data_IF_151401248852
#
_entry.id   IF_151401248852
#
_cell.length_a   1.000
_cell.length_b   1.000
_cell.length_c   1.000
_cell.angle_alpha   90.00
_cell.angle_beta   90.00
_cell.angle_gamma   90.00
#
_symmetry.space_group_name_H-M   'P 1'
#
loop_
_entity.id
_entity.type
_entity.pdbx_description
1 polymer ?
#
# COMPACT_ATOMS: atom_id res chain seq x y z
N UNK A 1 7.88 21.30 7.63
CA UNK A 1 6.70 20.06 7.14
C UNK A 1 6.74 18.74 8.38
N UNK A 2 6.05 18.60 9.12
CA UNK A 2 6.06 17.52 9.82
C UNK A 2 5.44 16.16 9.31
N UNK A 3 5.62 15.22 9.27
CA UNK A 3 4.51 14.21 8.94
C UNK A 3 4.50 12.72 10.07
N UNK A 4 3.37 12.80 10.22
CA UNK A 4 3.05 11.24 11.16
C UNK A 4 2.90 10.20 10.41
N UNK A 5 3.29 9.33 11.18
CA UNK A 5 3.14 8.10 10.82
C UNK A 5 2.53 6.90 11.29
N UNK A 6 1.80 6.45 11.16
CA UNK A 6 1.20 5.42 11.59
C UNK A 6 1.19 4.35 10.97
N UNK A 7 1.32 2.80 11.46
CA UNK A 7 1.31 1.34 10.83
C UNK A 7 -0.28 0.93 10.60
N UNK A 8 -0.58 0.10 9.84
CA UNK A 8 -2.00 -0.05 9.79
C UNK A 8 -1.94 -1.83 8.91
N UNK A 9 -2.84 -3.13 9.37
CA UNK A 9 -2.64 -4.51 8.76
C UNK A 9 -4.13 -4.61 7.88
N UNK A 10 -4.05 -4.49 6.89
CA UNK A 10 -5.22 -4.71 6.12
C UNK A 10 -5.50 -6.23 4.98
N UNK A 11 -6.73 -6.77 5.27
CA UNK A 11 -7.50 -7.77 4.44
C UNK A 11 -7.15 -7.57 3.03
N UNK A 12 -6.97 -8.47 2.34
CA UNK A 12 -6.99 -8.34 0.53
C UNK A 12 -7.29 -9.74 0.13
N UNK A 13 -7.86 -9.94 -0.80
CA UNK A 13 -8.13 -11.20 -1.71
C UNK A 13 -7.45 -10.91 -3.25
N UNK A 14 -6.66 -12.10 -3.07
CA UNK A 14 -5.71 -12.43 -4.44
C UNK A 14 -6.31 -12.24 -5.51
N UNK A 15 -5.78 -12.91 -6.76
CA UNK A 15 -6.58 -12.84 -7.84
C UNK A 15 -6.79 -14.49 -7.88
N UNK A 16 -6.41 -15.62 -7.41
CA UNK A 16 -6.78 -16.75 -7.18
C UNK A 16 -7.85 -17.25 -5.97
N UNK A 17 -8.60 -16.04 -5.21
CA UNK A 17 -9.50 -15.57 -4.33
C UNK A 17 -8.72 -16.01 -2.72
N UNK A 18 -7.66 -16.12 -2.81
CA UNK A 18 -7.27 -16.40 -1.49
C UNK A 18 -7.11 -15.14 -1.03
N UNK A 19 -7.27 -15.27 0.93
CA UNK A 19 -7.52 -13.98 1.78
C UNK A 19 -5.96 -13.82 1.93
N UNK A 20 -5.68 -12.34 2.24
CA UNK A 20 -3.71 -12.21 2.59
C UNK A 20 -4.01 -10.96 3.67
N UNK A 21 -3.54 -11.04 4.31
CA UNK A 21 -3.03 -9.52 5.27
C UNK A 21 -1.50 -9.12 4.47
N UNK A 22 -1.41 -7.52 4.75
CA UNK A 22 -0.46 -6.74 4.34
C UNK A 22 -0.43 -6.01 5.71
N UNK A 23 0.72 -5.00 6.19
CA UNK A 23 1.37 -3.91 6.69
C UNK A 23 0.94 -2.67 5.44
N UNK A 24 0.13 -1.71 5.96
CA UNK A 24 0.68 -0.84 5.55
C UNK A 24 0.94 0.84 6.27
N UNK A 25 2.16 1.15 6.15
CA UNK A 25 2.33 2.33 6.74
C UNK A 25 1.51 3.48 6.28
N UNK A 26 1.28 4.21 6.89
CA UNK A 26 0.22 5.76 6.36
C UNK A 26 1.16 6.64 6.87
N UNK A 27 1.92 7.59 5.68
CA UNK A 27 2.71 8.65 6.28
C UNK A 27 1.45 10.15 5.42
N UNK A 28 1.78 10.21 6.63
CA UNK A 28 0.38 12.12 6.22
C UNK A 28 1.30 13.30 6.92
N UNK A 29 1.03 14.27 6.21
CA UNK A 29 0.97 15.82 6.20
C UNK A 29 -0.03 15.99 7.98
N UNK A 30 0.60 17.26 8.78
CA UNK A 30 -0.81 17.45 9.74
C UNK A 30 -1.38 18.24 9.39
N UNK A 31 -2.16 18.23 8.14
CA UNK A 31 -3.44 18.55 7.84
C UNK A 31 -4.28 17.28 6.90
N UNK A 32 -3.63 16.60 6.81
CA UNK A 32 -4.34 15.52 6.05
C UNK A 32 -4.95 15.33 4.82
N UNK A 33 -3.61 16.41 4.38
CA UNK A 33 -3.91 16.72 3.15
C UNK A 33 -3.46 15.93 1.73
N UNK A 34 -2.26 15.72 2.57
CA UNK A 34 -0.85 14.53 1.93
C UNK A 34 -0.96 13.86 2.40
N UNK A 35 -0.72 12.38 1.90
CA UNK A 35 -0.39 10.95 2.31
C UNK A 35 0.62 9.61 1.41
N UNK A 36 0.94 9.24 1.87
CA UNK A 36 1.84 8.33 1.06
C UNK A 36 1.59 7.08 1.95
N UNK A 37 1.06 6.14 1.51
CA UNK A 37 0.92 4.92 1.82
C UNK A 37 1.78 3.52 1.33
N UNK A 38 2.91 3.40 2.50
CA UNK A 38 3.39 2.05 1.86
C UNK A 38 3.04 0.27 2.06
N UNK A 39 3.08 -0.08 1.10
CA UNK A 39 2.77 -1.77 1.34
C UNK A 39 3.67 -2.49 1.32
N UNK A 40 3.65 -2.90 2.34
CA UNK A 40 5.03 -3.95 3.18
C UNK A 40 4.37 -5.12 2.99
N UNK A 41 5.11 -6.53 3.51
CA UNK A 41 4.84 -7.68 3.13
C UNK A 41 3.89 -8.53 2.45
N UNK A 42 3.74 -7.50 1.25
CA UNK A 42 3.38 -8.58 -0.46
C UNK A 42 4.13 -9.71 -0.36
N UNK A 43 4.21 -10.43 0.45
CA UNK A 43 4.30 -11.94 0.17
C UNK A 43 3.89 -12.63 -0.84
N UNK A 44 4.62 -12.52 -1.60
CA UNK A 44 4.75 -13.60 -3.19
C UNK A 44 6.18 -13.59 -4.19
N UNK A 45 6.28 -14.19 -4.72
CA UNK A 45 7.13 -14.40 -5.72
C UNK A 45 6.87 -12.74 -6.57
N UNK A 46 8.52 -12.68 -7.73
CA UNK A 46 8.72 -11.75 -8.11
C UNK A 46 7.77 -11.84 -9.58
N UNK A 47 7.28 -13.15 -10.04
CA UNK A 47 6.42 -13.15 -11.08
C UNK A 47 5.01 -12.49 -10.12
N UNK A 48 4.44 -13.07 -9.36
CA UNK A 48 2.84 -12.54 -9.00
C UNK A 48 2.95 -10.91 -8.32
N UNK A 49 4.11 -10.60 -8.00
CA UNK A 49 4.10 -9.04 -7.15
C UNK A 49 3.30 -7.98 -7.87
N UNK A 50 2.93 -7.68 -9.00
CA UNK A 50 2.35 -6.80 -9.53
C UNK A 50 1.13 -7.11 -9.47
N UNK A 51 0.29 -7.95 -9.78
CA UNK A 51 -0.95 -8.99 -9.65
C UNK A 51 -1.62 -8.51 -8.06
N UNK A 52 -0.47 -9.11 -6.90
CA UNK A 52 -0.72 -8.69 -5.50
C UNK A 52 -0.71 -7.20 -5.25
N UNK A 53 -0.28 -6.73 -5.62
CA UNK A 53 0.17 -5.22 -5.98
C UNK A 53 -1.26 -4.71 -6.02
N UNK A 54 -1.53 -4.78 -7.08
CA UNK A 54 -2.40 -4.17 -7.87
C UNK A 54 -4.62 -4.44 -6.71
N UNK A 55 -4.50 -6.10 -6.47
CA UNK A 55 -5.08 -6.31 -5.64
C UNK A 55 -5.15 -5.68 -4.40
N UNK A 56 -3.95 -5.46 -3.80
CA UNK A 56 -4.06 -4.95 -2.76
C UNK A 56 -4.66 -3.41 -2.59
N UNK A 57 -4.05 -2.48 -3.79
CA UNK A 57 -4.54 -1.43 -4.23
C UNK A 57 -5.99 -0.87 -4.14
N UNK A 58 -6.73 -2.40 -4.69
CA UNK A 58 -8.05 -2.08 -5.03
C UNK A 58 -8.78 -2.17 -3.43
N UNK A 59 -8.62 -3.59 -2.73
CA UNK A 59 -8.74 -3.56 -1.26
C UNK A 59 -8.83 -2.30 -0.56
N UNK A 60 -7.53 -1.98 -0.90
CA UNK A 60 -6.96 -0.19 0.10
C UNK A 60 -7.89 0.76 -0.41
N UNK A 61 -7.97 1.05 -2.03
CA UNK A 61 -8.72 1.77 -2.28
C UNK A 61 -10.39 1.52 -2.14
N UNK A 62 -11.30 0.73 -2.05
CA UNK A 62 -12.35 0.22 -1.67
C UNK A 62 -12.83 0.23 0.07
N UNK A 63 -12.04 -0.42 0.34
CA UNK A 63 -12.52 -0.86 1.79
C UNK A 63 -11.64 -0.12 3.18
N UNK A 64 -10.63 0.19 2.64
CA UNK A 64 -9.80 1.08 3.83
C UNK A 64 -9.41 2.41 3.68
N UNK A 65 -9.39 3.18 2.30
CA UNK A 65 -9.11 4.44 2.38
C UNK A 65 -10.22 5.22 3.09
N UNK A 66 -11.20 5.30 3.02
CA UNK A 66 -12.23 6.35 3.56
C UNK A 66 -12.26 6.10 5.40
N UNK A 67 -10.95 4.78 6.00
CA UNK A 67 -11.11 4.88 7.40
C UNK A 67 -9.71 5.53 7.50
N UNK A 68 -8.87 5.69 6.79
CA UNK A 68 -7.31 6.23 6.93
C UNK A 68 -7.27 7.45 6.52
N UNK A 69 -7.73 8.02 5.99
CA UNK A 69 -7.77 9.10 5.63
C UNK A 69 -8.64 10.36 4.98
N UNK A 70 -8.86 11.65 5.50
CA UNK A 70 -9.91 12.76 5.08
C UNK A 70 -9.99 12.39 3.41
N UNK A 71 -11.59 12.72 2.85
CA UNK A 71 -11.59 12.44 1.60
C UNK A 71 -11.17 13.68 0.89
N UNK A 72 -10.74 13.53 0.06
CA UNK A 72 -10.14 14.53 -0.85
C UNK A 72 -8.44 14.63 -0.76
N UNK A 73 -7.82 14.32 -0.08
CA UNK A 73 -6.58 13.53 0.38
C UNK A 73 -6.29 13.78 -0.93
N UNK A 74 -4.97 14.21 -1.09
CA UNK A 74 -3.86 13.35 -2.19
C UNK A 74 -2.99 12.87 -1.70
N UNK A 75 -2.98 11.33 -2.51
CA UNK A 75 -2.48 9.85 -2.09
C UNK A 75 -1.73 9.45 -3.09
N UNK A 76 -0.92 9.14 -2.80
CA UNK A 76 0.43 8.18 -3.44
C UNK A 76 0.69 6.93 -2.55
N UNK A 77 0.80 5.90 -3.70
CA UNK A 77 0.92 4.70 -2.93
C UNK A 77 2.22 3.92 -3.42
N UNK A 78 2.62 3.04 -2.20
CA UNK A 78 4.12 2.27 -3.00
C UNK A 78 4.50 1.09 -2.35
N UNK A 79 4.53 0.47 -3.39
CA UNK A 79 4.87 -0.92 -3.08
C UNK A 79 5.80 -1.45 -3.04
N UNK A 80 6.41 -1.66 -1.51
CA UNK A 80 7.91 -2.81 -1.17
C UNK A 80 7.77 -3.51 -2.16
N UNK A 81 8.69 -3.80 -2.71
CA UNK A 81 9.23 -5.17 -2.71
C UNK A 81 9.97 -6.48 -2.26
N UNK A 82 9.60 -7.56 -1.75
CA UNK A 82 10.43 -8.46 -1.01
C UNK A 82 12.13 -7.76 -1.20
N UNK A 83 12.82 -7.97 -0.14
CA UNK A 83 14.24 -8.14 0.13
C UNK A 83 14.55 -9.35 -0.80
N UNK A 84 15.16 -9.03 -1.86
CA UNK A 84 16.26 -10.26 -1.95
C UNK A 84 17.61 -10.25 -1.63
N UNK A 85 18.10 -11.25 -1.30
CA UNK A 85 19.50 -11.70 -0.66
C UNK A 85 20.21 -10.87 -1.73
N UNK A 86 21.21 -9.90 -1.33
CA UNK A 86 22.12 -8.94 -1.96
C UNK A 86 21.64 -7.67 -2.96
N UNK A 87 20.10 -7.49 -2.85
CA UNK A 87 19.62 -6.46 -3.45
C UNK A 87 18.70 -5.67 -2.67
N UNK A 88 19.20 -4.45 -2.90
CA UNK A 88 18.36 -3.22 -1.89
C UNK A 88 17.32 -3.42 -2.57
N UNK A 89 16.14 -3.12 -1.25
CA UNK A 89 14.86 -3.06 -1.21
C UNK A 89 14.73 -1.78 -2.49
N UNK A 90 13.46 -2.42 -3.40
CA UNK A 90 13.02 -1.13 -4.52
C UNK A 90 11.41 -1.08 -3.87
N UNK A 91 10.75 0.02 -4.32
CA UNK A 91 9.53 0.43 -4.12
C UNK A 91 8.70 0.64 -5.65
N UNK A 92 7.38 0.02 -5.85
CA UNK A 92 7.11 0.78 -7.18
C UNK A 92 5.85 1.42 -6.53
N UNK A 93 6.17 2.62 -7.45
CA UNK A 93 5.15 3.52 -7.37
C UNK A 93 3.58 3.04 -8.17
N UNK A 94 2.48 3.00 -7.62
CA UNK A 94 1.05 2.37 -7.51
C UNK A 94 0.28 3.22 -8.27
N UNK A 95 0.50 3.59 -9.50
CA UNK A 95 -1.08 4.89 -9.75
C UNK A 95 -2.73 4.31 -8.81
N UNK A 96 -2.82 5.43 -8.16
CA UNK A 96 -4.53 5.58 -7.93
C UNK A 96 -4.59 6.00 -9.38
N UNK A 97 -5.82 4.81 -9.98
CA UNK A 97 -6.28 5.33 -10.98
C UNK A 97 -7.77 6.31 -10.44
N UNK A 98 -7.13 7.30 -12.10
CA UNK A 98 -7.60 8.78 -11.90
C UNK A 98 -9.43 8.67 -12.28
#
# INVERSE_FOLDING_TARGET
>A
MTLTCSAHEIEFRDPLGQDHILQVDVWRDVGGLRAVLVLRNLRHSELDFLDHAHAALHALHHDWLPYLLRPGASVMVLALRPAQSNRKTRALVLPLSA
#
